data_IF_409273784856
#
_entry.id   IF_409273784856
#
_cell.length_a   1.000
_cell.length_b   1.000
_cell.length_c   1.000
_cell.angle_alpha   90.00
_cell.angle_beta   90.00
_cell.angle_gamma   90.00
#
_symmetry.space_group_name_H-M   'P 1'
#
loop_
_entity.id
_entity.type
_entity.pdbx_description
1 polymer ?
#
# COMPACT_ATOMS: atom_id res chain seq x y z
N UNK A 1 -11.83 -20.55 8.90
CA UNK A 1 -10.80 -21.93 7.49
C UNK A 1 -10.07 -21.05 7.50
N UNK A 2 -8.89 -21.05 8.45
CA UNK A 2 -7.31 -20.39 7.98
C UNK A 2 -6.80 -21.07 6.96
N UNK A 3 -6.88 -19.75 5.87
CA UNK A 3 -6.16 -20.47 4.47
C UNK A 3 -4.49 -19.96 4.85
N UNK A 4 -3.67 -21.17 4.73
CA UNK A 4 -2.06 -21.73 4.79
C UNK A 4 -1.44 -20.76 2.88
N UNK A 5 -1.46 -20.11 3.04
CA UNK A 5 -0.80 -19.33 1.52
C UNK A 5 0.35 -20.41 1.39
N UNK A 6 0.43 -20.61 -0.21
CA UNK A 6 1.98 -20.95 -0.49
C UNK A 6 2.80 -20.24 -0.62
N UNK A 7 4.14 -20.35 -0.82
CA UNK A 7 5.15 -19.13 -1.27
C UNK A 7 5.39 -18.51 -1.99
N UNK A 8 4.16 -19.08 -3.53
CA UNK A 8 4.25 -17.96 -4.28
C UNK A 8 3.17 -16.67 -4.15
N UNK A 9 1.90 -17.43 -3.43
CA UNK A 9 0.91 -16.62 -3.35
C UNK A 9 1.61 -15.51 -1.63
N UNK A 10 2.67 -15.86 -0.78
CA UNK A 10 3.36 -14.81 -0.05
C UNK A 10 3.92 -14.02 -1.18
N UNK A 11 4.27 -14.23 -2.20
CA UNK A 11 5.66 -13.37 -2.55
C UNK A 11 5.23 -12.53 -3.50
N UNK A 12 3.62 -12.92 -3.97
CA UNK A 12 2.85 -11.99 -4.81
C UNK A 12 1.84 -10.57 -3.88
N UNK A 13 1.96 -11.40 -2.30
CA UNK A 13 1.26 -10.13 -1.86
C UNK A 13 2.56 -9.21 -1.06
N UNK A 14 3.83 -9.41 -0.83
CA UNK A 14 5.21 -8.91 -0.74
C UNK A 14 5.40 -7.83 -1.94
N UNK A 15 5.20 -8.63 -3.62
CA UNK A 15 5.29 -7.66 -4.19
C UNK A 15 3.87 -6.25 -3.90
N UNK A 16 2.97 -6.96 -3.67
CA UNK A 16 1.89 -5.56 -3.90
C UNK A 16 2.16 -4.97 -3.03
N UNK A 17 2.46 -5.01 -1.58
CA UNK A 17 2.94 -4.07 -0.31
C UNK A 17 4.17 -3.11 -1.39
N UNK A 18 5.01 -3.80 -1.83
CA UNK A 18 5.95 -2.93 -2.54
C UNK A 18 5.36 -2.11 -3.62
N UNK A 19 4.43 -2.41 -4.37
CA UNK A 19 4.05 -1.35 -5.55
C UNK A 19 3.23 -0.54 -4.87
N UNK A 20 2.45 -0.45 -4.19
CA UNK A 20 1.46 0.16 -3.01
C UNK A 20 2.26 1.41 -2.33
N UNK A 21 3.68 0.72 -1.85
CA UNK A 21 4.57 1.68 -1.10
C UNK A 21 5.15 3.17 -2.15
N UNK A 22 5.62 2.40 -3.60
CA UNK A 22 5.82 2.72 -4.50
C UNK A 22 4.68 4.08 -4.84
N UNK A 23 2.99 3.43 -5.02
CA UNK A 23 2.67 4.45 -5.63
C UNK A 23 2.20 5.75 -4.27
N UNK A 24 1.85 4.81 -3.34
CA UNK A 24 1.50 6.30 -2.33
C UNK A 24 2.66 7.19 -1.84
N UNK A 25 4.31 6.77 -2.05
CA UNK A 25 5.46 8.01 -2.04
C UNK A 25 5.35 8.54 -3.34
N UNK A 26 5.01 8.02 -4.28
CA UNK A 26 4.64 8.97 -5.39
C UNK A 26 3.55 9.73 -5.52
N UNK A 27 2.75 9.88 -5.39
CA UNK A 27 1.33 10.53 -5.22
C UNK A 27 1.59 12.00 -4.08
N UNK A 28 2.01 11.46 -2.93
CA UNK A 28 2.54 12.41 -1.88
C UNK A 28 3.41 13.21 -2.45
N UNK A 29 4.98 13.05 -3.20
CA UNK A 29 5.75 13.69 -3.76
C UNK A 29 5.05 14.25 -4.86
N UNK A 30 4.50 14.00 -5.55
CA UNK A 30 3.72 15.04 -6.91
C UNK A 30 2.92 16.25 -6.12
N UNK A 31 2.07 15.71 -4.74
CA UNK A 31 1.20 16.83 -4.18
C UNK A 31 2.16 17.48 -3.20
N UNK A 32 3.38 17.62 -3.46
CA UNK A 32 4.44 18.39 -2.63
C UNK A 32 4.36 19.27 -4.02
N UNK A 33 4.79 19.14 -5.13
CA UNK A 33 5.37 19.88 -6.12
C UNK A 33 3.70 20.63 -6.77
N UNK A 34 2.38 20.41 -6.65
CA UNK A 34 1.53 20.83 -6.86
C UNK A 34 1.09 22.27 -5.99
N UNK A 35 0.83 23.33 -7.04
CA UNK A 35 0.29 24.48 -6.71
C UNK A 35 -0.94 24.64 -6.37
N UNK A 36 -1.97 23.85 -7.17
CA UNK A 36 -3.29 23.76 -6.90
C UNK A 36 -3.96 22.92 -5.92
N UNK A 37 -4.54 23.90 -4.60
CA UNK A 37 -4.80 23.07 -3.61
C UNK A 37 -5.94 22.27 -4.05
N UNK A 38 -6.55 21.94 -4.88
CA UNK A 38 -7.60 20.71 -4.81
C UNK A 38 -7.02 19.74 -5.26
N UNK A 39 -6.25 19.91 -6.23
CA UNK A 39 -5.42 18.76 -6.77
C UNK A 39 -4.39 18.26 -5.82
N UNK A 40 -4.09 19.20 -5.14
CA UNK A 40 -3.22 18.39 -4.03
C UNK A 40 -3.34 17.92 -2.47
N UNK A 41 -4.73 18.34 -2.53
CA UNK A 41 -5.61 17.36 -1.81
C UNK A 41 -6.10 16.44 -1.84
N UNK A 42 -6.22 16.10 -2.94
CA UNK A 42 -6.80 14.85 -3.65
C UNK A 42 -5.65 13.66 -3.94
N UNK A 43 -4.38 14.17 -4.55
CA UNK A 43 -3.49 13.37 -4.23
C UNK A 43 -2.35 12.89 -2.64
N UNK A 44 -3.36 13.59 -1.79
CA UNK A 44 -2.71 12.93 -0.39
C UNK A 44 -3.70 12.52 0.32
N UNK A 45 -4.87 11.93 -0.47
CA UNK A 45 -6.08 11.55 -0.25
C UNK A 45 -6.14 10.32 -1.33
N UNK A 46 -5.55 10.34 -1.60
CA UNK A 46 -5.57 8.69 -2.76
C UNK A 46 -4.01 8.42 -2.03
N UNK A 47 -3.25 9.38 -1.77
CA UNK A 47 -1.61 8.49 -1.22
C UNK A 47 -1.72 8.18 0.64
N UNK A 48 -3.11 8.59 1.01
CA UNK A 48 -3.23 7.74 2.57
C UNK A 48 -4.39 6.73 2.21
N UNK A 49 -5.02 6.70 0.94
CA UNK A 49 -5.88 5.15 0.92
C UNK A 49 -4.93 3.93 0.28
N UNK A 50 -3.53 4.21 -0.13
CA UNK A 50 -2.55 3.35 -0.48
C UNK A 50 -1.94 3.01 1.16
N UNK A 51 -1.82 3.90 1.65
CA UNK A 51 -1.16 3.82 2.74
C UNK A 51 -2.20 2.94 3.70
N UNK A 52 -3.15 2.77 3.74
CA UNK A 52 -4.56 2.38 4.48
C UNK A 52 -4.36 0.62 3.77
N UNK A 53 -3.62 0.44 2.46
CA UNK A 53 -4.35 -0.78 1.92
C UNK A 53 -2.92 -1.66 2.20
N UNK A 54 -1.78 -0.89 2.11
CA UNK A 54 0.06 -1.29 2.78
C UNK A 54 -0.61 -2.22 4.03
N UNK A 55 -1.08 -1.26 5.08
CA UNK A 55 -1.13 -1.54 6.28
C UNK A 55 -2.04 -2.90 6.71
N UNK A 56 -3.55 -2.82 5.73
CA UNK A 56 -4.28 -4.03 6.03
C UNK A 56 -3.29 -5.60 4.87
N UNK A 57 -2.64 -5.24 4.42
CA UNK A 57 -1.94 -6.37 3.49
C UNK A 57 -0.68 -6.95 4.03
N UNK A 58 0.00 -5.85 4.95
CA UNK A 58 1.19 -6.03 6.14
C UNK A 58 0.71 -6.93 7.09
N UNK A 59 -0.23 -5.99 7.81
CA UNK A 59 -1.49 -7.22 9.22
C UNK A 59 -1.89 -8.33 8.53
N UNK A 60 -2.37 -9.23 7.55
CA UNK A 60 -2.72 -9.77 6.56
C UNK A 60 -1.10 -10.78 6.44
N UNK A 61 -0.10 -10.30 5.76
CA UNK A 61 0.83 -10.97 5.53
C UNK A 61 1.63 -11.73 6.80
N UNK A 62 1.87 -10.73 7.59
CA UNK A 62 1.97 -11.02 9.42
C UNK A 62 1.63 -12.36 9.91
N UNK A 63 0.08 -12.52 9.52
CA UNK A 63 -0.69 -13.06 9.92
C UNK A 63 -0.62 -14.61 9.24
N UNK A 64 -0.26 -14.72 8.33
CA UNK A 64 -0.07 -15.83 7.61
C UNK A 64 1.38 -16.41 7.36
N UNK A 65 2.31 -15.47 7.93
CA UNK A 65 3.65 -16.31 7.94
C UNK A 65 4.36 -16.42 9.40
N UNK A 66 3.50 -15.54 10.63
CA UNK A 66 4.59 -15.97 12.27
C UNK A 66 3.54 -17.16 12.35
N UNK A 67 3.00 -18.03 12.20
CA UNK A 67 2.86 -19.32 12.66
C UNK A 67 3.77 -20.28 12.69
#
# INVERSE_FOLDING_TARGET
MMTVLTMKELAFIEDEIRAEEIIAKTMNWCATQCKDQELRATLEEMAEEHQLKIAKLSQYFNRTTNK
#
